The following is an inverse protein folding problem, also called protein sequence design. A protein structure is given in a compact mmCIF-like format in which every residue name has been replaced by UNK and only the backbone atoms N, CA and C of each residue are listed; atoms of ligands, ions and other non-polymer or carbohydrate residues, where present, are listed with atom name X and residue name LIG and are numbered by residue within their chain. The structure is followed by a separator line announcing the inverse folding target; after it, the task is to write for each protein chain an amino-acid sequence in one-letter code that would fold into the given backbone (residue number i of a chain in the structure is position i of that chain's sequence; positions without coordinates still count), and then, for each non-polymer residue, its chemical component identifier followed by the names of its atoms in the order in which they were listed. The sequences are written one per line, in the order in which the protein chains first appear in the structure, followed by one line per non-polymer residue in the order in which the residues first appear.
data_IF_873464629890
#
_entry.id   IF_873464629890
#
_cell.length_a   1.000
_cell.length_b   1.000
_cell.length_c   1.000
_cell.angle_alpha   90.00
_cell.angle_beta   90.00
_cell.angle_gamma   90.00
#
_symmetry.space_group_name_H-M   'P 1'
#
loop_
_entity.id
_entity.type
_entity.pdbx_description
1 polymer ?
#
# COMPACT_ATOMS: atom_id res chain seq x y z
N UNK A 1 6.23 -18.19 5.23
CA UNK A 1 5.74 -16.10 5.80
C UNK A 1 4.56 -15.90 4.88
N UNK A 2 3.62 -16.25 5.70
CA UNK A 2 2.04 -15.79 4.84
C UNK A 2 2.07 -13.89 5.31
N UNK A 3 1.79 -13.61 4.06
CA UNK A 3 1.33 -12.41 3.55
C UNK A 3 0.20 -11.91 3.60
N UNK A 4 -0.22 -10.93 3.97
CA UNK A 4 -1.09 -9.66 3.92
C UNK A 4 -0.95 -8.54 3.16
N UNK A 5 -1.71 -8.12 2.20
CA UNK A 5 -1.64 -6.87 1.59
C UNK A 5 -2.77 -5.83 1.94
N UNK A 6 -3.00 -4.82 2.79
CA UNK A 6 -4.00 -3.86 3.08
C UNK A 6 -3.86 -2.48 2.40
N UNK A 7 -4.78 -2.54 1.61
CA UNK A 7 -4.69 -1.20 0.64
C UNK A 7 -6.02 -0.15 1.71
N UNK A 8 -5.32 1.10 2.19
CA UNK A 8 -6.53 2.07 2.41
C UNK A 8 -7.33 3.02 1.37
N UNK A 9 -8.38 3.06 1.73
CA UNK A 9 -8.90 3.77 0.23
C UNK A 9 -10.36 4.50 1.13
N UNK A 10 -10.74 5.83 0.62
CA UNK A 10 -12.10 6.72 0.89
C UNK A 10 -11.82 7.35 -0.29
N UNK A 11 -13.50 6.89 -1.11
CA UNK A 11 -14.10 7.92 -2.04
C UNK A 11 -13.67 7.69 -3.67
N UNK A 12 -12.79 6.82 -3.59
CA UNK A 12 -11.38 6.64 -5.26
C UNK A 12 -11.93 5.63 -5.45
N UNK A 13 -13.05 5.43 -6.34
CA UNK A 13 -13.10 3.74 -6.87
C UNK A 13 -12.23 3.62 -8.09
N UNK A 14 -12.15 4.43 -9.18
CA UNK A 14 -11.71 4.35 -10.16
C UNK A 14 -9.79 4.29 -9.87
N UNK A 15 -9.53 4.80 -8.71
CA UNK A 15 -8.12 4.90 -8.33
C UNK A 15 -7.64 3.27 -7.80
N UNK A 16 -8.60 2.90 -7.07
CA UNK A 16 -8.69 1.57 -6.30
C UNK A 16 -9.07 0.89 -6.95
N UNK A 17 -9.85 0.85 -8.10
CA UNK A 17 -10.10 -0.23 -9.22
C UNK A 17 -8.23 -0.67 -10.21
N UNK A 18 -7.80 0.53 -10.87
CA UNK A 18 -5.71 0.34 -11.03
C UNK A 18 -5.33 -0.18 -10.08
N UNK A 19 -5.50 -0.08 -8.81
CA UNK A 19 -4.99 -0.43 -7.50
C UNK A 19 -4.72 -1.74 -7.30
N UNK A 20 -6.33 -3.04 -7.75
CA UNK A 20 -6.64 -3.95 -7.52
C UNK A 20 -5.95 -4.87 -8.36
N UNK A 21 -6.17 -3.80 -9.92
CA UNK A 21 -5.40 -4.26 -11.35
C UNK A 21 -4.29 -4.68 -10.87
N UNK A 22 -3.88 -3.80 -10.55
CA UNK A 22 -1.91 -3.97 -10.39
C UNK A 22 -1.40 -5.04 -9.23
N UNK A 23 -2.40 -5.53 -8.64
CA UNK A 23 -2.20 -6.64 -7.68
C UNK A 23 -2.31 -7.94 -8.05
N UNK A 24 -3.56 -8.20 -9.34
CA UNK A 24 -3.53 -9.45 -10.06
C UNK A 24 -2.34 -9.64 -11.05
N UNK A 25 -1.43 -8.81 -11.15
CA UNK A 25 -0.40 -8.59 -12.04
C UNK A 25 1.23 -9.21 -11.49
N UNK A 26 1.20 -9.26 -9.92
CA UNK A 26 2.17 -9.79 -9.02
C UNK A 26 2.62 -11.15 -9.19
N UNK A 27 3.68 -11.01 -9.42
CA UNK A 27 4.87 -12.33 -10.04
C UNK A 27 4.89 -13.14 -8.22
N UNK A 28 4.52 -12.61 -7.66
CA UNK A 28 3.99 -13.41 -6.65
C UNK A 28 2.78 -13.00 -5.53
N UNK A 29 1.86 -13.53 -5.59
CA UNK A 29 0.79 -13.23 -5.09
C UNK A 29 1.21 -13.17 -3.45
N UNK A 30 0.41 -12.04 -2.92
CA UNK A 30 0.17 -12.30 -1.07
C UNK A 30 -0.97 -13.15 -0.73
N UNK A 31 -0.91 -13.51 0.93
CA UNK A 31 -2.25 -14.97 0.39
C UNK A 31 -3.31 -14.16 0.75
N UNK A 32 -3.50 -13.09 0.88
CA UNK A 32 -5.19 -12.32 1.17
C UNK A 32 -5.28 -10.79 0.94
N UNK A 33 -5.69 -10.05 0.51
CA UNK A 33 -5.53 -9.00 0.41
C UNK A 33 -7.03 -7.87 1.09
N UNK A 34 -7.10 -7.28 2.01
CA UNK A 34 -7.53 -6.41 3.35
C UNK A 34 -7.72 -5.26 2.10
N UNK A 35 -8.89 -4.40 1.84
CA UNK A 35 -9.42 -3.44 1.40
C UNK A 35 -9.91 -2.72 3.14
N UNK A 36 -9.33 -1.60 3.61
CA UNK A 36 -9.50 -1.13 4.62
C UNK A 36 -10.17 0.34 4.14
N UNK A 37 -11.56 -0.13 4.08
CA UNK A 37 -12.38 1.55 3.65
C UNK A 37 -12.80 2.47 4.73
N UNK A 38 -12.31 3.89 5.11
CA UNK A 38 -12.78 4.69 6.21
C UNK A 38 -13.61 5.53 6.02
N UNK A 39 -15.08 4.99 5.49
CA UNK A 39 -16.36 5.27 5.23
C UNK A 39 -16.90 5.62 3.44
N UNK A 40 -15.90 5.09 2.52
CA UNK A 40 -16.80 5.56 0.89
C UNK A 40 -17.53 4.91 1.04
N UNK A 41 -18.65 5.91 0.23
CA UNK A 41 -19.70 5.08 -0.47
C UNK A 41 -19.88 4.22 -1.02
N UNK A 42 -21.31 3.49 -1.56
CA UNK A 42 -21.73 2.47 -2.16
C UNK A 42 -20.90 2.12 -3.48
N UNK A 43 -20.37 3.31 -4.19
CA UNK A 43 -19.85 2.63 -5.57
C UNK A 43 -18.40 1.94 -5.16
N UNK A 44 -17.65 2.30 -4.25
CA UNK A 44 -16.26 1.78 -3.80
C UNK A 44 -16.77 0.56 -3.41
N UNK A 45 -17.85 -0.25 -2.33
CA UNK A 45 -18.57 -1.32 -2.01
C UNK A 45 -18.55 -2.07 -3.43
N UNK A 46 -19.55 -1.68 -4.05
CA UNK A 46 -19.84 -2.40 -5.49
C UNK A 46 -18.81 -2.74 -6.04
N UNK A 47 -17.64 -2.11 -6.40
CA UNK A 47 -16.40 -2.44 -7.01
C UNK A 47 -16.19 -3.15 -6.42
N UNK A 48 -15.32 -3.32 -5.21
CA UNK A 48 -14.71 -4.15 -4.46
C UNK A 48 -15.34 -5.52 -4.73
N UNK A 49 -16.81 -5.65 -4.41
CA UNK A 49 -17.97 -6.77 -4.50
C UNK A 49 -17.53 -7.62 -6.42
N UNK A 50 -17.41 -6.56 -6.91
CA UNK A 50 -17.53 -7.16 -8.20
C UNK A 50 -16.03 -7.82 -8.81
N UNK A 51 -14.84 -7.55 -7.93
CA UNK A 51 -13.81 -7.47 -8.08
C UNK A 51 -13.36 -9.10 -7.13
N UNK A 52 -14.51 -9.28 -6.24
CA UNK A 52 -14.15 -10.88 -5.32
C UNK A 52 -15.06 -11.68 -6.29
N UNK A 53 -15.55 -11.59 -7.50
CA UNK A 53 -15.72 -12.42 -8.11
C UNK A 53 -15.06 -13.57 -8.51
N UNK A 54 -13.86 -13.14 -9.27
CA UNK A 54 -12.90 -13.40 -9.63
C UNK A 54 -10.94 -13.36 -9.27
N UNK A 55 -11.22 -12.42 -8.02
CA UNK A 55 -10.19 -12.62 -7.46
C UNK A 55 -8.90 -13.51 -7.32
N UNK A 56 -8.11 -13.83 -7.73
CA UNK A 56 -6.72 -14.55 -7.42
C UNK A 56 -6.39 -15.40 -6.13
N UNK A 57 -7.11 -14.32 -4.71
CA UNK A 57 -6.99 -14.51 -3.55
C UNK A 57 -8.04 -14.39 -2.88
N UNK A 58 -8.10 -14.02 -1.54
CA UNK A 58 -9.35 -13.78 -0.60
C UNK A 58 -9.40 -12.38 -0.34
N UNK A 59 -10.11 -11.56 -1.03
CA UNK A 59 -10.38 -9.88 -1.30
C UNK A 59 -11.16 -9.80 -0.24
N UNK A 60 -11.23 -9.44 1.23
CA UNK A 60 -11.65 -8.92 2.16
C UNK A 60 -12.06 -7.20 1.91
N UNK A 61 -13.42 -7.13 2.47
CA UNK A 61 -13.73 -5.89 2.40
C UNK A 61 -14.13 -5.44 3.77
N UNK A 62 -13.17 -4.45 4.63
CA UNK A 62 -13.62 -3.80 5.89
C UNK A 62 -13.81 -2.14 6.02
N UNK A 63 -15.29 -1.92 6.57
CA UNK A 63 -15.54 -0.69 6.34
C UNK A 63 -15.95 -0.14 7.31
N UNK A 64 -15.75 1.35 7.46
CA UNK A 64 -16.32 1.51 9.11
C UNK A 64 -17.42 3.01 8.27
N UNK A 65 -18.32 3.73 9.49
CA UNK A 65 -18.52 4.74 9.17
C UNK A 65 -18.23 5.80 8.50
N UNK A 66 -18.23 6.94 7.91
CA UNK A 66 -17.55 8.04 7.79
C UNK A 66 -17.82 9.16 9.19
N UNK A 67 -16.71 8.79 9.78
CA UNK A 67 -16.96 9.88 10.86
C UNK A 67 -15.71 11.15 10.68
N UNK A 68 -14.88 11.30 9.84
CA UNK A 68 -14.00 12.31 9.24
C UNK A 68 -12.99 11.36 8.73
N UNK A 69 -11.29 11.61 9.23
CA UNK A 69 -10.32 11.12 8.91
C UNK A 69 -9.87 10.16 9.93
N UNK A 70 -10.57 8.65 10.10
CA UNK A 70 -9.89 7.95 10.42
C UNK A 70 -9.25 6.99 10.56
N UNK A 71 -8.20 7.09 9.48
CA UNK A 71 -7.02 5.83 8.20
C UNK A 71 -6.71 5.39 9.18
N UNK A 72 -5.95 5.64 10.69
CA UNK A 72 -5.14 5.11 11.80
C UNK A 72 -6.14 3.89 12.45
N UNK A 73 -7.42 4.12 12.65
CA UNK A 73 -8.11 3.20 13.18
C UNK A 73 -8.61 2.43 12.10
N UNK A 74 -8.98 2.69 10.85
CA UNK A 74 -8.43 1.57 9.79
C UNK A 74 -7.71 0.83 9.74
N UNK A 75 -6.27 1.18 9.82
CA UNK A 75 -5.68 0.32 9.71
C UNK A 75 -5.18 -0.60 10.71
N UNK A 76 -5.86 -0.59 12.15
CA UNK A 76 -5.68 -0.96 12.94
C UNK A 76 -6.68 -1.85 12.91
N UNK A 77 -7.73 -1.55 12.76
CA UNK A 77 -8.53 -2.74 11.68
C UNK A 77 -8.51 -3.51 10.87
N UNK A 78 -7.75 -3.88 10.17
CA UNK A 78 -7.06 -4.05 8.79
C UNK A 78 -6.27 -4.82 9.54
N UNK A 79 -4.78 -4.58 10.10
CA UNK A 79 -4.18 -5.38 10.77
C UNK A 79 -4.51 -6.75 11.94
N UNK A 80 -5.60 -6.14 12.48
CA UNK A 80 -6.50 -6.96 13.59
C UNK A 80 -6.88 -8.26 12.60
N UNK A 81 -8.03 -7.72 11.54
CA UNK A 81 -8.45 -8.83 10.91
C UNK A 81 -7.45 -9.90 9.75
N UNK A 82 -6.35 -9.65 9.77
CA UNK A 82 -4.90 -9.83 9.05
C UNK A 82 -4.80 -11.23 9.55
N UNK A 83 -5.00 -12.43 8.63
CA UNK A 83 -4.10 -13.61 9.34
C UNK A 83 -2.66 -13.82 9.07
N UNK A 84 -1.92 -12.80 7.71
CA UNK A 84 -0.57 -12.86 7.79
C UNK A 84 0.23 -12.59 8.95
N UNK A 85 1.51 -12.98 8.74
CA UNK A 85 2.50 -12.92 9.63
C UNK A 85 2.98 -11.61 9.45
N UNK A 86 3.40 -11.38 8.44
CA UNK A 86 3.72 -10.37 8.34
C UNK A 86 2.87 -9.41 7.20
N UNK A 87 2.63 -8.05 7.19
CA UNK A 87 2.00 -7.23 6.84
C UNK A 87 2.30 -5.73 6.00
N UNK A 88 1.88 -6.15 4.43
CA UNK A 88 1.91 -4.44 3.36
C UNK A 88 0.95 -3.83 3.65
N UNK A 89 1.86 -2.19 3.90
CA UNK A 89 0.50 -1.51 3.44
C UNK A 89 0.85 -0.88 2.49
N UNK A 90 -0.61 -0.40 1.73
CA UNK A 90 -0.29 0.38 1.06
C UNK A 90 -2.01 1.34 0.88
N UNK A 91 -1.80 2.58 -0.07
CA UNK A 91 -2.90 3.89 -0.32
C UNK A 91 -3.66 3.33 -1.48
N UNK A 92 -4.79 2.91 -1.54
CA UNK A 92 -5.63 2.70 -2.83
C UNK A 92 -5.91 3.43 -3.86
N UNK A 93 -4.82 4.41 -3.93
CA UNK A 93 -4.36 5.32 -5.27
C UNK A 93 -2.86 4.91 -5.64
N UNK A 94 -2.52 4.05 -5.37
CA UNK A 94 -0.98 3.34 -5.63
C UNK A 94 -1.03 2.65 -6.65
N UNK A 95 -0.69 2.16 -8.14
CA UNK A 95 -0.33 1.43 -8.60
C UNK A 95 0.69 0.78 -8.14
N UNK A 96 1.06 -0.85 -8.61
CA UNK A 96 2.15 -1.36 -7.90
C UNK A 96 3.21 -2.26 -9.37
N UNK A 97 4.33 -1.95 -9.01
CA UNK A 97 5.04 -2.63 -9.67
C UNK A 97 5.02 -4.05 -9.33
N UNK A 98 4.82 -4.88 -10.80
CA UNK A 98 4.43 -6.39 -10.67
C UNK A 98 5.69 -7.48 -9.94
N UNK A 99 6.70 -7.06 -9.33
CA UNK A 99 7.15 -7.33 -8.16
C UNK A 99 7.61 -6.84 -6.95
N UNK A 100 6.19 -5.98 -6.79
CA UNK A 100 6.32 -5.62 -5.02
C UNK A 100 6.07 -6.39 -4.11
N UNK A 101 5.09 -7.90 -4.06
CA UNK A 101 4.80 -8.02 -3.04
C UNK A 101 6.47 -8.99 -2.72
N UNK A 102 6.60 -9.58 -4.03
CA UNK A 102 8.14 -10.60 -3.80
C UNK A 102 8.86 -9.70 -3.27
N UNK A 103 9.30 -8.28 -3.61
CA UNK A 103 10.31 -7.45 -2.59
C UNK A 103 10.05 -7.14 -1.51
N UNK A 104 9.05 -6.66 -0.87
CA UNK A 104 8.91 -6.93 0.30
C UNK A 104 8.81 -8.07 1.37
N UNK A 105 8.73 -9.44 0.71
CA UNK A 105 8.62 -10.73 1.15
C UNK A 105 10.15 -11.04 1.17
N UNK A 106 10.90 -10.40 0.19
CA UNK A 106 12.49 -11.30 0.02
C UNK A 106 13.31 -10.26 1.04
N UNK A 107 12.96 -8.66 1.54
CA UNK A 107 13.18 -7.93 2.18
C UNK A 107 13.07 -8.07 3.34
N UNK A 108 11.92 -8.67 4.16
CA UNK A 108 11.44 -8.95 5.00
C UNK A 108 12.77 -9.60 6.34
N UNK A 109 12.89 -8.80 7.51
CA UNK A 109 13.70 -9.18 8.54
C UNK A 109 12.69 -9.16 9.73
N UNK A 110 13.15 -9.73 10.95
CA UNK A 110 12.38 -9.76 12.20
C UNK A 110 13.22 -8.45 12.89
N UNK A 111 12.17 -7.68 13.82
CA UNK A 111 12.16 -6.43 14.51
C UNK A 111 12.88 -5.06 13.44
N UNK A 112 12.15 -5.64 11.90
CA UNK A 112 12.41 -4.17 10.95
C UNK A 112 11.09 -4.28 10.36
N UNK A 113 11.00 -2.86 10.12
CA UNK A 113 10.23 -2.21 8.91
C UNK A 113 10.47 -2.04 7.84
N UNK A 114 10.20 -2.19 6.59
CA UNK A 114 10.39 -2.01 5.13
C UNK A 114 10.40 -0.60 4.93
N UNK A 115 10.29 0.08 4.30
CA UNK A 115 9.54 1.63 3.55
C UNK A 115 9.87 1.53 1.95
N UNK A 116 9.35 1.40 1.37
CA UNK A 116 9.44 1.95 0.00
C UNK A 116 9.43 3.20 -0.37
N UNK A 117 9.27 3.27 -1.91
CA UNK A 117 9.36 4.97 -2.31
C UNK A 117 8.27 4.75 -3.57
N UNK A 118 7.99 5.94 -4.13
CA UNK A 118 6.57 6.18 -4.86
C UNK A 118 7.49 6.89 -6.07
N UNK A 119 6.73 7.03 -6.91
CA UNK A 119 6.99 7.57 -8.03
C UNK A 119 5.69 8.38 -8.11
N UNK A 120 5.69 10.09 -8.15
CA UNK A 120 4.28 10.71 -8.74
C UNK A 120 3.96 10.36 -9.89
N UNK A 121 3.07 10.09 -10.45
CA UNK A 121 2.71 10.57 -11.79
C UNK A 121 1.52 11.78 -12.04
N UNK A 122 1.98 12.61 -13.37
CA UNK A 122 1.18 13.56 -13.40
C UNK A 122 -0.38 13.46 -13.60
N UNK A 123 -1.06 14.50 -14.27
CA UNK A 123 -3.02 14.34 -13.96
C UNK A 123 -2.89 13.22 -15.72
N UNK A 124 -2.45 13.65 -16.40
CA UNK A 124 -2.56 13.44 -17.99
C UNK A 124 -2.29 11.73 -17.58
N UNK A 125 -0.93 11.16 -17.16
CA UNK A 125 -0.47 9.70 -17.49
C UNK A 125 -1.54 9.26 -16.37
N UNK A 126 -1.60 9.93 -14.88
CA UNK A 126 -2.79 8.89 -14.34
C UNK A 126 -4.00 9.25 -14.69
N UNK A 127 -4.50 9.77 -15.59
CA UNK A 127 -6.18 9.56 -16.29
C UNK A 127 -6.09 8.43 -17.47
N UNK A 128 -4.98 8.44 -17.94
CA UNK A 128 -4.81 7.62 -18.96
C UNK A 128 -4.55 6.11 -18.60
N UNK A 129 -4.11 6.34 -17.46
CA UNK A 129 -3.61 4.38 -16.71
C UNK A 129 -5.11 4.00 -16.50
N UNK A 130 -6.03 5.71 -15.50
CA UNK A 130 -7.26 4.84 -14.86
C UNK A 130 -8.22 4.45 -16.11
N UNK A 131 -8.35 5.27 -17.13
CA UNK A 131 -8.45 4.74 -18.37
C UNK A 131 -8.72 3.44 -18.95
N UNK A 132 -7.43 3.29 -19.24
CA UNK A 132 -6.72 2.12 -19.61
C UNK A 132 -7.13 0.82 -19.47
N UNK A 133 -7.10 0.76 -17.93
CA UNK A 133 -6.76 -0.47 -17.07
C UNK A 133 -5.55 -1.76 -17.54
N UNK A 134 -4.66 -0.52 -18.19
CA UNK A 134 -3.60 -1.65 -19.19
C UNK A 134 -2.39 -1.87 -17.54
N UNK A 135 -2.07 -2.81 -17.52
CA UNK A 135 -0.49 -2.93 -16.63
C UNK A 135 0.46 -2.47 -17.52
N UNK A 136 1.00 -0.87 -17.02
CA UNK A 136 1.67 -0.24 -17.57
C UNK A 136 2.93 -0.40 -16.72
N UNK A 137 4.42 -0.91 -17.16
CA UNK A 137 5.41 -0.32 -16.39
C UNK A 137 6.02 0.96 -16.89
N UNK A 138 6.12 1.58 -15.73
CA UNK A 138 6.42 3.19 -15.49
C UNK A 138 8.23 2.41 -15.49
N UNK A 139 8.97 3.22 -16.20
CA UNK A 139 10.51 3.68 -16.22
C UNK A 139 10.58 4.84 -16.13
N UNK A 140 11.97 5.43 -15.58
CA UNK A 140 12.31 6.36 -15.64
C UNK A 140 12.18 7.68 -16.43
N UNK A 141 12.23 7.41 -17.30
CA UNK A 141 12.01 8.17 -19.01
C UNK A 141 10.51 8.42 -19.29
N UNK A 142 9.23 7.35 -18.57
CA UNK A 142 8.44 7.51 -19.00
C UNK A 142 7.55 9.21 -19.12
N UNK A 143 7.27 9.41 -20.12
CA UNK A 143 6.65 10.85 -20.09
C UNK A 143 5.58 10.89 -19.07
N UNK A 144 5.40 11.81 -18.18
CA UNK A 144 3.87 12.48 -17.39
C UNK A 144 4.31 11.76 -15.99
N UNK A 145 5.42 11.72 -15.37
CA UNK A 145 6.16 11.52 -14.36
C UNK A 145 6.70 13.43 -14.40
N UNK A 146 5.88 13.34 -12.66
CA UNK A 146 6.19 14.58 -12.46
C UNK A 146 7.49 14.77 -11.11
N UNK A 147 7.47 13.78 -10.46
CA UNK A 147 8.56 13.56 -9.16
C UNK A 147 9.15 12.38 -9.33
N UNK A 148 10.40 12.31 -9.11
CA UNK A 148 11.43 10.69 -8.22
C UNK A 148 11.20 10.05 -9.56
N UNK A 149 12.09 10.10 -10.71
CA UNK A 149 11.76 9.17 -12.00
C UNK A 149 12.59 8.65 -11.69
N UNK A 150 13.51 8.61 -10.75
CA UNK A 150 14.95 7.79 -10.69
C UNK A 150 14.64 6.60 -9.46
N UNK A 151 13.39 6.76 -8.88
CA UNK A 151 12.76 5.59 -7.84
C UNK A 151 11.65 4.55 -9.11
N UNK A 152 11.68 5.32 -10.16
CA UNK A 152 11.29 3.77 -11.05
C UNK A 152 11.92 2.85 -11.47
N UNK A 153 13.60 3.33 -11.07
CA UNK A 153 14.29 2.18 -11.25
C UNK A 153 14.55 0.82 -10.45
N UNK A 154 13.70 -0.20 -10.98
CA UNK A 154 13.61 -1.98 -9.82
C UNK A 154 15.14 -2.27 -10.38
N UNK A 155 15.90 -1.91 -9.27
CA UNK A 155 17.49 -2.53 -9.26
C UNK A 155 17.93 -3.41 -7.44
N UNK A 156 17.67 -4.53 -7.17
CA UNK A 156 18.26 -5.12 -5.87
C UNK A 156 19.56 -4.74 -6.02
N UNK A 157 20.52 -4.58 -6.60
CA UNK A 157 22.04 -4.06 -6.44
C UNK A 157 21.79 -2.11 -5.83
N UNK A 158 20.75 -1.97 -6.31
CA UNK A 158 20.80 -0.53 -6.32
C UNK A 158 19.89 0.10 -4.63
N UNK A 159 18.82 -1.20 -4.81
CA UNK A 159 18.30 -1.21 -3.32
C UNK A 159 19.27 -1.35 -2.32
N UNK A 160 19.55 -2.34 -2.74
CA UNK A 160 20.38 -2.52 -1.34
C UNK A 160 21.75 -1.85 -0.76
N UNK A 161 22.21 -1.02 -1.84
CA UNK A 161 22.86 0.30 -1.24
C UNK A 161 21.76 1.49 -0.69
N UNK A 162 21.04 1.93 -1.16
CA UNK A 162 20.54 2.70 -0.94
C UNK A 162 19.96 2.15 0.58
N UNK A 163 19.18 1.29 1.25
CA UNK A 163 18.96 0.99 2.07
C UNK A 163 19.45 0.91 3.77
N UNK A 164 20.87 0.83 3.24
CA UNK A 164 21.82 0.79 4.42
C UNK A 164 21.80 2.40 4.82
N UNK A 165 21.55 3.23 3.51
CA UNK A 165 21.83 4.74 4.27
C UNK A 165 20.60 4.92 4.93
N UNK A 166 19.43 4.65 4.92
CA UNK A 166 17.86 4.88 5.22
C UNK A 166 18.13 4.70 6.53
N UNK A 167 18.71 3.45 7.33
CA UNK A 167 18.92 3.04 8.52
C UNK A 167 19.09 4.02 9.38
N UNK A 168 19.62 4.95 9.55
CA UNK A 168 19.71 6.14 10.46
C UNK A 168 18.39 7.47 10.03
N UNK A 169 17.82 7.41 8.83
CA UNK A 169 16.98 8.31 9.17
C UNK A 169 15.21 7.28 9.50
N UNK A 170 14.88 7.79 11.19
CA UNK A 170 13.51 6.84 11.28
C UNK A 170 12.57 8.09 11.53
N UNK A 171 12.64 9.58 10.42
CA UNK A 171 11.36 10.74 10.98
C UNK A 171 10.78 10.73 9.80
N UNK A 172 10.47 9.65 8.70
CA UNK A 172 9.74 9.72 8.09
C UNK A 172 8.64 8.65 7.28
N UNK A 173 7.79 7.81 8.20
CA UNK A 173 7.14 7.04 7.70
C UNK A 173 6.15 7.09 6.24
N UNK A 174 6.55 6.30 5.42
CA UNK A 174 5.40 6.42 3.85
C UNK A 174 4.31 5.59 4.59
N UNK A 175 3.43 6.22 5.20
CA UNK A 175 2.13 5.10 5.31
C UNK A 175 1.72 4.56 3.55
N UNK A 176 1.89 5.06 2.46
CA UNK A 176 1.66 4.54 0.94
C UNK A 176 2.26 2.86 0.44
N UNK A 177 3.87 2.88 1.11
CA UNK A 177 4.34 1.78 1.14
C UNK A 177 5.37 1.42 1.93
N UNK A 178 4.87 0.46 3.15
CA UNK A 178 5.42 0.07 4.10
C UNK A 178 5.20 -1.38 4.52
N UNK A 179 5.87 -2.22 4.97
CA UNK A 179 6.01 -3.41 5.82
C UNK A 179 6.44 -3.43 7.01
N UNK A 180 5.75 -4.55 7.56
CA UNK A 180 6.14 -4.68 8.78
C UNK A 180 5.77 -6.69 9.34
N UNK A 181 6.11 -6.65 10.21
CA UNK A 181 5.61 -8.34 11.23
C UNK A 181 4.66 -8.01 11.95
N UNK A 182 3.38 -8.53 11.73
CA UNK A 182 2.50 -8.29 12.28
C UNK A 182 2.46 -8.13 14.48
N UNK A 183 3.34 -9.33 14.44
CA UNK A 183 3.59 -9.65 15.92
C UNK A 183 4.55 -8.62 16.50
N UNK A 184 5.33 -7.70 15.67
CA UNK A 184 5.74 -6.39 15.97
C UNK A 184 4.83 -4.93 16.58
N UNK A 185 3.83 -4.60 14.96
CA UNK A 185 3.12 -4.07 15.05
C UNK A 185 1.79 -3.98 16.51
N UNK A 186 1.56 -5.32 17.25
CA UNK A 186 0.81 -5.69 17.81
C UNK A 186 1.46 -5.06 19.48
N UNK A 187 2.72 -5.25 19.12
CA UNK A 187 3.86 -5.09 20.67
C UNK A 187 4.25 -3.66 20.94
N UNK A 188 3.67 -3.13 20.12
CA UNK A 188 3.64 -1.63 20.29
C UNK A 188 2.09 -1.10 20.10
N UNK A 189 1.19 -2.02 19.92
CA UNK A 189 0.13 -0.91 20.20
C UNK A 189 -0.63 -0.34 18.85
N UNK A 190 0.20 -0.76 17.91
CA UNK A 190 -0.39 -0.41 16.64
C UNK A 190 -0.41 1.54 16.22
N UNK A 191 -1.15 1.77 15.73
CA UNK A 191 -1.30 3.43 15.47
C UNK A 191 -1.87 4.16 16.31
N UNK A 192 -1.37 5.04 16.80
CA UNK A 192 -2.63 5.79 17.56
C UNK A 192 -3.29 6.60 16.87
N UNK A 193 -4.42 6.60 17.18
CA UNK A 193 -6.42 6.57 16.65
C UNK A 193 -6.38 8.36 16.74
N UNK A 194 -5.53 8.78 17.84
CA UNK A 194 -5.93 10.20 18.41
C UNK A 194 -5.14 11.04 17.54
N UNK A 195 -4.07 10.69 16.64
CA UNK A 195 -3.23 11.77 15.79
C UNK A 195 -4.22 12.18 14.83
N UNK A 196 -4.15 13.30 14.95
CA UNK A 196 -4.77 14.17 13.45
C UNK A 196 -4.21 14.21 12.64
N UNK A 197 -4.38 14.04 10.95
CA UNK A 197 -3.35 14.13 9.83
C UNK A 197 -2.62 15.62 9.73
N UNK A 198 -1.47 15.42 10.07
CA UNK A 198 -0.60 16.34 10.10
C UNK A 198 0.16 16.64 11.64
N UNK A 199 -0.49 15.98 12.56
CA UNK A 199 0.22 16.33 13.77
C UNK A 199 1.22 15.70 14.27
N UNK A 200 2.88 15.95 13.77
CA UNK A 200 3.95 15.43 13.99
C UNK A 200 4.40 15.13 15.53
N UNK A 201 4.04 13.88 16.44
CA UNK A 201 4.48 13.50 17.25
C UNK A 201 5.90 13.75 17.56
N UNK A 202 6.62 14.38 18.28
CA UNK A 202 8.05 14.45 18.72
C UNK A 202 7.85 13.53 19.61
N UNK A 203 8.10 12.05 19.72
CA UNK A 203 8.96 11.34 20.42
C UNK A 203 9.71 11.80 21.20
N UNK A 204 9.29 11.95 22.18
CA UNK A 204 10.47 12.01 24.07
C UNK A 204 10.64 10.84 24.48
#
# INVERSE_FOLDING_TARGET
MKTTLIISTYNRPEALSVCLDSVRFQTVMPNEVIVGDDGSTSETKDLIESFKKDFPVPLIHLWQEDKGFRLAMMRNKSVAAATGDYIIEIDGDIFLHNKFVEDHKRLAKPGHYLRGTRVNLGQKLTEEICKSKVNRRIYPWTIGIQNRAETAIHSTPVSNFFADRYKKNVSSGLGCNMSFWRSDFLAINGYDEFLKAGEKKMMT
#
